data_IF_792386704324
#
_entry.id   IF_792386704324
#
_cell.length_a   1.000
_cell.length_b   1.000
_cell.length_c   1.000
_cell.angle_alpha   90.00
_cell.angle_beta   90.00
_cell.angle_gamma   90.00
#
_symmetry.space_group_name_H-M   'P 1'
#
loop_
_entity.id
_entity.type
_entity.pdbx_description
1 polymer ?
#
# COMPACT_ATOMS: atom_id res chain seq x y z
N UNK A 1 -3.56 -23.13 -10.69
CA UNK A 1 -4.70 -22.17 -9.07
C UNK A 1 -4.75 -21.22 -10.08
N UNK A 2 -6.14 -20.75 -10.49
CA UNK A 2 -6.26 -19.34 -11.36
C UNK A 2 -5.58 -18.52 -10.12
N UNK A 3 -4.96 -17.48 -11.19
CA UNK A 3 -4.66 -16.43 -10.75
C UNK A 3 -6.32 -15.15 -10.26
N UNK A 4 -6.38 -15.19 -9.23
CA UNK A 4 -7.56 -13.84 -9.49
C UNK A 4 -7.03 -13.01 -9.66
N UNK A 5 -7.70 -12.25 -10.22
CA UNK A 5 -7.37 -10.77 -10.91
C UNK A 5 -7.28 -9.91 -9.78
N UNK A 6 -6.33 -9.00 -10.02
CA UNK A 6 -6.09 -8.05 -8.85
C UNK A 6 -6.29 -6.05 -9.41
N UNK A 7 -7.75 -5.97 -9.31
CA UNK A 7 -7.46 -4.64 -9.89
C UNK A 7 -7.26 -3.21 -8.10
N UNK A 8 -6.69 -2.53 -8.58
CA UNK A 8 -5.70 -1.43 -8.21
C UNK A 8 -5.99 -0.28 -8.29
N UNK A 9 -7.19 0.40 -8.64
CA UNK A 9 -7.39 1.32 -9.05
C UNK A 9 -7.78 1.77 -10.16
N UNK A 10 -6.83 2.29 -11.43
CA UNK A 10 -7.01 2.60 -12.82
C UNK A 10 -6.11 1.32 -12.91
N UNK A 11 -5.38 0.73 -12.22
CA UNK A 11 -4.51 -0.48 -13.09
C UNK A 11 -5.34 -1.91 -12.33
N UNK A 12 -5.47 -2.93 -13.99
CA UNK A 12 -5.31 -4.09 -13.38
C UNK A 12 -4.18 -5.20 -13.67
N UNK A 13 -4.35 -6.01 -12.74
CA UNK A 13 -2.98 -6.95 -12.80
C UNK A 13 -3.78 -8.43 -12.78
N UNK A 14 -3.37 -8.93 -13.83
CA UNK A 14 -3.33 -10.74 -14.41
C UNK A 14 -3.42 -11.40 -12.86
N UNK A 15 -2.21 -11.24 -12.48
CA UNK A 15 -1.20 -11.60 -11.15
C UNK A 15 -1.43 -11.34 -10.32
N UNK A 16 -1.21 -11.48 -9.19
CA UNK A 16 -0.59 -10.81 -7.53
C UNK A 16 0.87 -10.40 -7.50
N UNK A 17 2.05 -10.92 -8.85
CA UNK A 17 2.93 -11.38 -8.27
C UNK A 17 3.60 -9.71 -9.13
N UNK A 18 2.75 -9.48 -10.07
CA UNK A 18 2.82 -8.18 -11.23
C UNK A 18 2.45 -6.90 -10.41
N UNK A 19 1.03 -7.16 -9.52
CA UNK A 19 0.72 -5.79 -8.44
C UNK A 19 1.95 -5.52 -7.69
N UNK A 20 2.63 -6.94 -6.98
CA UNK A 20 4.02 -6.55 -6.08
C UNK A 20 4.90 -6.01 -6.70
N UNK A 21 5.49 -6.52 -7.67
CA UNK A 21 6.74 -5.83 -8.42
C UNK A 21 6.46 -4.10 -9.43
N UNK A 22 5.17 -4.14 -9.67
CA UNK A 22 5.02 -2.47 -10.02
C UNK A 22 5.66 -1.90 -8.63
N UNK A 23 4.40 -2.19 -7.78
CA UNK A 23 4.15 -1.42 -6.37
C UNK A 23 5.85 -0.88 -5.52
N UNK A 24 6.40 -1.99 -5.97
CA UNK A 24 8.07 -2.33 -5.44
C UNK A 24 8.72 -1.62 -6.37
N UNK A 25 8.48 -1.24 -7.49
CA UNK A 25 9.14 -0.53 -8.69
C UNK A 25 8.92 0.91 -8.48
N UNK A 26 7.50 0.98 -8.23
CA UNK A 26 7.04 2.45 -7.97
C UNK A 26 7.60 2.81 -6.68
N UNK A 27 7.72 2.14 -5.58
CA UNK A 27 8.40 2.25 -3.78
C UNK A 27 9.80 3.09 -4.41
N UNK A 28 10.67 2.07 -5.24
CA UNK A 28 12.06 2.68 -5.21
C UNK A 28 12.16 3.94 -6.07
N UNK A 29 11.34 4.22 -6.80
CA UNK A 29 11.05 5.66 -7.39
C UNK A 29 10.96 7.06 -6.71
N UNK A 30 10.19 6.15 -5.31
CA UNK A 30 9.71 7.54 -4.43
C UNK A 30 11.20 7.29 -3.64
N UNK A 31 11.47 8.71 -2.76
CA UNK A 31 12.38 8.80 -1.91
C UNK A 31 11.87 8.80 -0.35
N UNK A 32 12.57 8.97 0.95
CA UNK A 32 12.00 8.86 1.66
C UNK A 32 11.26 10.24 2.42
N UNK A 33 10.49 10.47 2.73
CA UNK A 33 9.81 11.42 3.24
C UNK A 33 8.87 11.94 1.89
N UNK A 34 8.95 11.33 0.58
CA UNK A 34 8.17 11.70 -0.42
C UNK A 34 6.96 11.44 -0.69
N UNK A 35 5.72 12.99 -0.89
CA UNK A 35 4.52 12.31 -1.36
C UNK A 35 4.57 11.44 -2.81
N UNK A 36 3.45 10.27 -2.76
CA UNK A 36 2.99 9.68 -3.59
C UNK A 36 1.95 10.31 -4.75
N UNK A 37 2.55 10.39 -5.71
CA UNK A 37 1.87 11.39 -6.64
C UNK A 37 0.23 11.01 -6.15
N UNK A 38 -1.26 11.72 -6.93
CA UNK A 38 -2.21 11.54 -7.11
C UNK A 38 -2.59 10.30 -7.66
N UNK A 39 -1.71 9.73 -8.46
CA UNK A 39 -2.20 8.56 -9.78
C UNK A 39 -2.08 7.10 -8.98
N UNK A 40 -0.80 7.04 -8.36
CA UNK A 40 -0.31 6.19 -7.23
C UNK A 40 -1.63 5.93 -5.70
N UNK A 41 -1.61 7.11 -5.63
CA UNK A 41 -2.13 7.37 -4.43
C UNK A 41 -3.64 6.75 -4.62
N UNK A 42 -4.24 6.61 -5.73
CA UNK A 42 -5.36 6.15 -5.95
C UNK A 42 -5.46 4.64 -6.23
N UNK A 43 -4.06 3.76 -6.65
CA UNK A 43 -3.61 2.80 -6.53
C UNK A 43 -4.40 2.00 -5.25
N UNK A 44 -2.92 3.01 -4.04
CA UNK A 44 -2.42 2.49 -2.86
C UNK A 44 -4.12 2.05 -1.89
N UNK A 45 -5.04 3.46 -2.42
CA UNK A 45 -6.08 3.43 -1.35
C UNK A 45 -7.14 2.61 -1.77
N UNK A 46 -6.97 2.16 -3.21
CA UNK A 46 -7.79 0.46 -3.97
C UNK A 46 -7.25 -0.62 -3.44
N UNK A 47 -5.38 -0.76 -3.29
CA UNK A 47 -4.84 -1.89 -2.47
C UNK A 47 -5.60 -2.00 -0.84
N UNK A 48 -5.44 -0.62 -0.45
CA UNK A 48 -5.89 -0.69 1.31
C UNK A 48 -7.41 -1.04 0.95
N UNK A 49 -8.33 -0.83 0.26
CA UNK A 49 -9.95 -0.88 0.34
C UNK A 49 -9.79 -2.57 0.46
N UNK A 50 -8.98 -3.46 -0.44
CA UNK A 50 -9.24 -5.09 -0.71
C UNK A 50 -8.26 -5.70 0.58
N UNK A 51 -7.71 -4.80 1.54
CA UNK A 51 -7.04 -5.04 3.08
C UNK A 51 -8.28 -6.15 3.78
N UNK A 52 -7.94 -6.36 4.46
CA UNK A 52 -9.05 -7.11 5.47
C UNK A 52 -9.70 -5.96 6.75
N UNK A 53 -8.21 -5.58 6.90
CA UNK A 53 -8.26 -4.33 8.05
C UNK A 53 -8.47 -2.79 7.39
N UNK A 54 -8.97 -3.13 6.27
CA UNK A 54 -9.23 -2.00 5.32
C UNK A 54 -9.98 -0.84 6.35
N UNK A 55 -10.51 -1.12 6.86
CA UNK A 55 -11.79 -0.31 7.98
C UNK A 55 -10.79 0.29 8.88
N UNK A 56 -9.75 -0.82 9.46
CA UNK A 56 -8.92 0.21 10.84
C UNK A 56 -8.12 1.04 10.32
N UNK A 57 -7.52 0.80 8.89
CA UNK A 57 -6.10 1.82 8.42
C UNK A 57 -6.92 3.07 7.27
N UNK A 58 -8.26 2.90 7.43
CA UNK A 58 -8.90 4.46 6.85
C UNK A 58 -9.04 4.66 7.91
N UNK A 59 -9.60 4.40 8.86
CA UNK A 59 -9.97 4.87 10.03
C UNK A 59 -11.25 6.15 9.81
N UNK A 60 -11.12 7.60 10.15
CA UNK A 60 -12.07 8.37 9.71
C UNK A 60 -11.92 8.68 8.31
N UNK A 61 -10.75 8.42 7.19
CA UNK A 61 -10.73 9.14 6.50
C UNK A 61 -9.31 9.21 5.94
N UNK A 62 -8.57 9.01 4.89
CA UNK A 62 -7.24 8.98 3.94
C UNK A 62 -7.28 10.92 3.66
N UNK A 63 -6.48 11.06 3.48
CA UNK A 63 -5.90 12.28 3.65
C UNK A 63 -5.15 12.26 2.06
N UNK A 64 -3.80 11.66 2.61
CA UNK A 64 -2.85 11.38 1.08
C UNK A 64 -1.56 9.66 1.99
N UNK A 65 -1.16 9.95 0.76
CA UNK A 65 -0.02 8.83 1.09
C UNK A 65 1.36 9.37 0.66
N UNK A 66 2.13 8.61 1.43
CA UNK A 66 3.57 9.36 1.78
C UNK A 66 4.73 7.90 1.79
N UNK A 67 5.19 7.78 1.26
CA UNK A 67 6.76 6.90 1.36
C UNK A 67 7.25 7.55 2.89
N UNK A 68 7.91 6.41 3.57
CA UNK A 68 9.22 6.53 4.45
C UNK A 68 9.36 5.18 4.94
N UNK A 69 10.76 5.60 5.38
CA UNK A 69 11.48 4.40 5.97
C UNK A 69 10.75 3.68 6.93
N UNK A 70 10.17 2.78 6.70
CA UNK A 70 10.31 1.56 8.23
C UNK A 70 11.86 0.85 8.93
N UNK A 71 11.84 -0.18 9.41
CA UNK A 71 13.06 -0.52 10.07
C UNK A 71 13.98 -0.98 9.19
N UNK A 72 15.33 -1.24 9.22
CA UNK A 72 16.33 -1.91 8.61
C UNK A 72 16.40 -0.95 7.03
N UNK A 73 16.21 0.22 6.83
CA UNK A 73 16.22 1.26 5.92
C UNK A 73 15.41 0.53 4.56
N UNK A 74 14.54 -0.19 4.91
CA UNK A 74 13.68 -0.04 3.84
C UNK A 74 12.35 0.98 3.86
N UNK A 75 12.08 0.28 2.34
CA UNK A 75 11.27 1.64 2.49
C UNK A 75 9.63 1.34 2.39
N UNK A 76 8.48 1.72 2.90
CA UNK A 76 7.01 1.67 3.03
C UNK A 76 6.35 2.53 2.75
N UNK A 77 5.13 1.83 2.51
CA UNK A 77 3.91 3.08 1.72
C UNK A 77 3.24 3.58 3.45
N UNK A 78 2.95 4.75 3.88
CA UNK A 78 2.25 5.77 5.00
C UNK A 78 1.18 5.66 4.66
N UNK A 79 -0.04 6.13 5.07
CA UNK A 79 -1.19 6.41 5.11
C UNK A 79 -1.45 7.73 5.86
N UNK A 80 -1.62 8.98 5.46
CA UNK A 80 -2.01 10.03 6.25
C UNK A 80 -3.83 10.12 6.39
N UNK A 81 -3.83 9.86 7.65
CA UNK A 81 -5.71 10.19 7.73
C UNK A 81 -5.43 11.25 7.98
N UNK A 82 -7.00 12.23 8.03
CA UNK A 82 -7.47 13.28 7.91
C UNK A 82 -7.91 14.24 9.71
N UNK A 83 -7.14 13.16 10.78
CA UNK A 83 -7.24 13.57 12.05
C UNK A 83 -5.64 13.47 11.89
N UNK A 84 -4.74 13.58 10.91
CA UNK A 84 -3.44 14.26 11.33
C UNK A 84 -2.48 12.51 12.07
N UNK A 85 -3.13 11.49 11.99
CA UNK A 85 -2.47 10.12 12.31
C UNK A 85 -2.16 9.93 11.17
N UNK A 86 -1.07 8.94 11.12
CA UNK A 86 -0.51 8.32 10.55
C UNK A 86 0.30 6.97 10.27
N UNK A 87 -0.38 6.24 9.73
CA UNK A 87 -0.32 4.87 9.65
C UNK A 87 0.45 4.05 8.38
N UNK A 88 1.15 2.78 8.94
CA UNK A 88 2.19 2.06 7.94
C UNK A 88 1.39 1.02 7.69
N UNK A 89 1.16 0.54 6.13
CA UNK A 89 0.35 -0.54 5.85
C UNK A 89 1.38 -1.31 4.37
N UNK A 90 1.36 -2.37 4.93
CA UNK A 90 2.30 -2.99 3.69
C UNK A 90 1.28 -3.29 2.50
N UNK A 91 1.91 -3.05 1.35
CA UNK A 91 1.27 -3.61 -0.15
C UNK A 91 1.28 -5.34 -0.50
N UNK A 92 2.02 -5.82 0.58
CA UNK A 92 2.62 -7.32 0.16
C UNK A 92 1.37 -7.89 0.69
N UNK A 93 0.89 -7.48 2.07
CA UNK A 93 -0.61 -8.25 2.90
C UNK A 93 -1.73 -7.58 1.86
N UNK A 94 -2.17 -6.33 0.97
CA UNK A 94 -2.81 -6.27 0.47
C UNK A 94 -2.86 -7.18 -1.17
N UNK A 95 -1.91 -8.18 -1.19
CA UNK A 95 -1.78 -8.63 -2.56
C UNK A 95 -2.09 -9.79 -1.82
N UNK A 96 -1.42 -10.66 -1.06
CA UNK A 96 -1.00 -11.88 -0.55
C UNK A 96 -2.23 -12.36 0.68
N UNK A 97 -3.20 -11.19 1.07
CA UNK A 97 -3.93 -11.65 2.25
C UNK A 97 -3.68 -11.94 3.65
N UNK A 98 -1.82 -11.94 3.98
CA UNK A 98 -1.32 -13.07 4.82
C UNK A 98 -0.68 -11.20 5.76
N UNK A 99 -0.71 -10.63 6.83
CA UNK A 99 0.48 -9.82 7.87
C UNK A 99 1.31 -10.77 7.83
N UNK A 100 2.34 -10.13 7.23
CA UNK A 100 3.75 -11.12 7.85
C UNK A 100 3.95 -10.28 9.30
N UNK A 101 3.53 -11.37 10.30
CA UNK A 101 3.98 -11.15 11.65
C UNK A 101 5.25 -10.99 12.14
N UNK A 102 6.13 -9.35 11.99
CA UNK A 102 6.75 -8.89 12.38
C UNK A 102 6.22 -8.46 14.02
N UNK A 103 6.13 -9.69 14.93
CA UNK A 103 6.22 -9.51 16.47
C UNK A 103 7.56 -10.22 16.76
N UNK A 104 8.97 -10.47 16.88
CA UNK A 104 9.21 -10.58 18.02
C UNK A 104 9.36 -9.50 19.35
#
# INVERSE_FOLDING_TARGET
MPAKPMTLGPLQFAKKGDAHAHLKDMLNRYDIGDKVGATDEAVLLAALQKHPEAAAKIGPGITNFSVRSADFRTKCFWVNRVDGTTEKFSYQTCIYGQPQSGSV
#
